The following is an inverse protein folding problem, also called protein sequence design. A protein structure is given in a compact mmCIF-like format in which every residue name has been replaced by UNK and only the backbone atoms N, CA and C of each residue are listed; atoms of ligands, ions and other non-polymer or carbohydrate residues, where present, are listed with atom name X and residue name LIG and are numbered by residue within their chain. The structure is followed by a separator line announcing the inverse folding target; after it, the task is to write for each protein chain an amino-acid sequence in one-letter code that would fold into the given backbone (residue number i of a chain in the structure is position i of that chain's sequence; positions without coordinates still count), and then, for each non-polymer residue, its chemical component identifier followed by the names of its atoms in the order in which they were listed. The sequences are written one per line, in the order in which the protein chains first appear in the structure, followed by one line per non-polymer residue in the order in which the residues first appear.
data_IF_211976856204
#
_entry.id   IF_211976856204
#
_cell.length_a   1.000
_cell.length_b   1.000
_cell.length_c   1.000
_cell.angle_alpha   90.00
_cell.angle_beta   90.00
_cell.angle_gamma   90.00
#
_symmetry.space_group_name_H-M   'P 1'
#
loop_
_entity.id
_entity.type
_entity.pdbx_description
1 polymer ?
#
# COMPACT_ATOMS: atom_id res chain seq x y z
N UNK A 1 -1.65 4.10 16.59
CA UNK A 1 -1.16 2.80 15.36
C UNK A 1 0.55 2.73 14.71
N UNK A 2 1.05 2.01 14.21
CA UNK A 2 1.81 2.01 13.11
C UNK A 2 1.73 2.05 11.47
N UNK A 3 1.97 2.94 11.07
CA UNK A 3 1.68 3.24 9.54
C UNK A 3 2.20 2.13 8.99
N UNK A 4 1.89 1.14 8.51
CA UNK A 4 2.58 -0.13 7.39
C UNK A 4 2.45 0.15 5.68
N UNK A 5 1.36 0.48 5.22
CA UNK A 5 0.77 0.81 4.39
C UNK A 5 0.06 2.22 3.59
N UNK A 6 0.47 2.59 2.89
CA UNK A 6 -0.20 3.66 1.90
C UNK A 6 0.00 3.24 0.68
N UNK A 7 -1.79 3.06 -0.13
CA UNK A 7 -2.00 3.33 -1.56
C UNK A 7 -1.75 4.16 -2.41
N UNK A 8 -1.29 4.37 -3.56
CA UNK A 8 -1.09 5.41 -4.88
C UNK A 8 -2.91 6.30 -4.42
N UNK A 9 -2.84 7.52 -4.03
CA UNK A 9 -4.33 8.12 -4.31
C UNK A 9 -5.09 7.59 -5.68
N UNK A 10 -5.90 8.04 -5.67
CA UNK A 10 -7.27 8.13 -6.32
C UNK A 10 -8.03 9.18 -6.06
N UNK A 11 -8.83 9.70 -7.46
CA UNK A 11 -10.06 10.67 -7.01
C UNK A 11 -10.83 10.31 -6.64
N UNK A 12 -11.36 10.97 -5.49
CA UNK A 12 -12.78 10.16 -4.88
C UNK A 12 -13.88 11.21 -4.25
N UNK A 13 -14.95 10.75 -4.49
CA UNK A 13 -16.61 11.61 -3.96
C UNK A 13 -15.71 12.53 -3.54
N UNK A 14 -16.54 13.65 -3.59
CA UNK A 14 -16.29 15.55 -2.66
C UNK A 14 -14.87 15.68 -3.17
N UNK A 15 -14.47 16.52 -4.25
CA UNK A 15 -13.65 17.23 -4.53
C UNK A 15 -11.73 16.85 -4.03
N UNK A 16 -11.91 15.45 -3.67
CA UNK A 16 -10.43 15.47 -2.80
C UNK A 16 -9.72 13.93 -3.11
N UNK A 17 -8.75 13.96 -3.72
CA UNK A 17 -7.69 12.92 -3.73
C UNK A 17 -7.69 12.18 -2.09
N UNK A 18 -7.88 10.84 -2.74
CA UNK A 18 -7.58 10.02 -1.12
C UNK A 18 -6.75 8.57 -1.51
N UNK A 19 -6.30 8.12 -0.35
CA UNK A 19 -5.06 6.62 -0.15
C UNK A 19 -6.19 5.60 0.76
N UNK A 20 -6.09 4.61 0.65
CA UNK A 20 -6.08 3.42 1.84
C UNK A 20 -5.17 3.79 2.65
N UNK A 21 -4.68 3.76 3.78
CA UNK A 21 -3.97 2.94 4.65
C UNK A 21 -4.24 2.30 5.57
N UNK A 22 -3.19 1.46 5.93
CA UNK A 22 -3.18 0.42 6.93
C UNK A 22 -2.15 0.34 7.85
N UNK A 23 -2.24 0.21 8.70
CA UNK A 23 -1.69 -0.07 10.12
C UNK A 23 -1.85 -1.42 10.93
N UNK A 24 -0.88 -1.47 12.08
CA UNK A 24 -0.98 -2.00 13.68
C UNK A 24 -1.02 -1.03 14.29
N UNK A 25 -1.85 -1.79 15.14
CA UNK A 25 -2.21 -0.63 16.61
C UNK A 25 -1.08 -1.20 18.18
N UNK A 26 -1.31 -0.71 18.92
CA UNK A 26 -0.18 -1.75 19.82
C UNK A 26 -0.55 -2.44 19.95
N UNK A 27 -1.75 -2.57 20.43
CA UNK A 27 -2.32 -4.35 21.04
C UNK A 27 -1.97 -4.77 19.72
N UNK A 28 -1.55 -5.09 18.34
CA UNK A 28 -0.90 -5.71 17.65
C UNK A 28 -2.31 -6.19 16.85
N UNK A 29 -3.48 -5.21 16.98
CA UNK A 29 -4.79 -5.56 15.61
C UNK A 29 -3.92 -4.48 14.40
N UNK A 30 -4.93 -5.46 13.41
CA UNK A 30 -4.83 -4.75 12.44
C UNK A 30 -6.18 -3.66 11.93
N UNK A 31 -5.85 -2.31 11.27
CA UNK A 31 -6.62 -1.40 10.73
C UNK A 31 -6.20 -0.57 9.76
N UNK A 32 -7.42 -0.31 9.19
CA UNK A 32 -7.65 0.53 7.82
C UNK A 32 -8.26 1.32 8.21
N UNK A 33 -7.62 2.75 7.91
CA UNK A 33 -8.31 4.15 7.40
C UNK A 33 -8.49 4.38 5.99
N UNK A 34 -9.54 4.83 6.23
CA UNK A 34 -9.71 5.05 4.70
C UNK A 34 -11.07 5.80 4.48
N UNK A 35 -11.68 7.20 3.97
CA UNK A 35 -10.74 7.73 3.04
C UNK A 35 -9.41 8.57 3.85
N UNK A 36 -7.87 8.57 3.30
CA UNK A 36 -7.04 9.63 3.75
C UNK A 36 -6.89 10.56 2.62
N UNK A 37 -7.06 11.74 2.70
CA UNK A 37 -6.46 13.03 1.61
C UNK A 37 -4.98 13.44 2.08
N UNK A 38 -4.63 12.05 1.97
CA UNK A 38 -2.98 12.25 2.93
C UNK A 38 -1.77 13.85 1.94
N UNK A 39 -2.05 14.21 0.79
CA UNK A 39 -1.14 15.23 -0.22
C UNK A 39 -2.18 16.36 0.79
N UNK A 40 -3.26 16.38 1.33
CA UNK A 40 -3.88 17.74 1.52
C UNK A 40 -4.09 17.98 3.24
N UNK A 41 -3.18 16.54 3.55
CA UNK A 41 -2.84 16.87 5.15
C UNK A 41 -2.14 18.39 5.41
N UNK A 42 -1.82 18.56 6.46
CA UNK A 42 -0.93 19.56 7.00
C UNK A 42 0.46 19.36 7.12
N UNK A 43 1.38 19.72 6.90
CA UNK A 43 2.81 19.19 6.93
C UNK A 43 3.06 18.50 8.21
N UNK A 44 2.80 18.86 9.05
CA UNK A 44 3.16 18.36 10.80
C UNK A 44 2.39 17.12 10.78
N UNK A 45 1.25 17.10 9.83
CA UNK A 45 0.09 15.46 10.07
C UNK A 45 0.62 14.79 8.78
N UNK A 46 1.58 15.14 7.76
CA UNK A 46 2.07 14.06 7.48
C UNK A 46 3.35 13.34 7.45
N UNK A 47 2.31 11.87 8.15
CA UNK A 47 2.92 10.67 8.56
C UNK A 47 3.72 9.72 7.09
N UNK A 48 4.86 8.89 7.56
CA UNK A 48 5.11 8.18 6.85
C UNK A 48 5.36 6.67 7.28
N UNK A 49 5.88 5.89 6.18
CA UNK A 49 5.71 4.23 6.03
C UNK A 49 6.31 3.79 7.42
N UNK A 50 5.98 3.05 8.09
CA UNK A 50 6.59 2.79 9.88
C UNK A 50 6.84 3.64 10.78
N UNK A 51 5.73 4.73 10.47
CA UNK A 51 6.14 5.48 11.84
C UNK A 51 4.69 5.35 12.62
N UNK A 52 4.82 5.90 13.98
CA UNK A 52 4.15 5.62 14.80
C UNK A 52 2.99 6.95 15.31
N UNK A 53 1.79 6.59 15.19
CA UNK A 53 0.81 7.60 14.87
C UNK A 53 -0.22 7.50 16.35
N UNK A 54 -0.80 8.69 17.14
CA UNK A 54 -1.92 9.06 17.85
C UNK A 54 -2.77 9.69 16.85
N UNK A 55 -4.03 8.77 16.85
CA UNK A 55 -5.21 9.48 15.93
C UNK A 55 -6.56 8.91 16.36
N UNK A 56 -7.52 10.00 16.61
CA UNK A 56 -8.80 9.63 16.95
C UNK A 56 -9.45 9.07 15.37
N UNK A 57 -10.13 7.97 16.07
CA UNK A 57 -10.95 6.92 15.03
C UNK A 57 -12.40 6.51 15.75
N UNK A 58 -13.26 6.23 14.36
CA UNK A 58 -14.13 5.72 14.63
C UNK A 58 -14.81 4.72 13.95
N UNK A 59 -15.60 3.97 14.08
CA UNK A 59 -16.21 2.56 12.88
C UNK A 59 -16.55 3.21 11.98
N UNK A 60 -16.02 2.69 10.94
CA UNK A 60 -16.52 2.85 9.63
C UNK A 60 -18.08 2.65 8.88
N UNK A 61 -18.47 3.41 7.66
CA UNK A 61 -19.50 2.70 7.43
C UNK A 61 -19.45 1.17 6.59
N UNK A 62 -17.79 1.09 6.29
CA UNK A 62 -17.45 -0.15 5.49
C UNK A 62 -17.48 -1.25 6.64
N UNK A 63 -18.05 -2.29 6.04
CA UNK A 63 -18.45 -3.73 7.12
C UNK A 63 -17.23 -4.56 7.57
N UNK A 64 -15.65 -4.17 7.12
CA UNK A 64 -15.19 -5.15 7.17
C UNK A 64 -14.49 -4.64 8.38
N UNK A 65 -14.15 -5.38 9.63
CA UNK A 65 -14.04 -5.33 10.79
C UNK A 65 -12.92 -4.41 11.36
N UNK A 66 -11.58 -4.33 10.92
CA UNK A 66 -10.43 -3.34 10.44
C UNK A 66 -10.52 -1.97 9.99
N UNK A 67 -12.20 -1.66 9.37
CA UNK A 67 -12.02 -0.50 8.95
C UNK A 67 -12.78 0.52 9.05
N UNK A 68 -12.02 1.74 9.50
CA UNK A 68 -12.17 3.05 10.49
C UNK A 68 -11.82 4.38 9.92
N UNK A 69 -12.74 5.56 9.81
CA UNK A 69 -12.63 6.70 9.49
C UNK A 69 -11.88 7.83 10.82
N UNK A 70 -10.91 8.27 10.30
CA UNK A 70 -10.19 9.40 11.61
C UNK A 70 -10.53 10.79 11.46
N UNK A 71 -10.79 11.46 12.48
CA UNK A 71 -10.85 12.57 12.40
C UNK A 71 -9.06 13.28 11.86
N UNK A 72 -9.30 13.89 10.72
CA UNK A 72 -7.71 14.06 10.18
C UNK A 72 -6.68 14.79 11.03
N UNK A 73 -7.11 16.18 11.94
CA UNK A 73 -6.72 17.21 12.32
C UNK A 73 -6.50 16.58 13.97
N UNK A 74 -7.19 15.49 14.43
CA UNK A 74 -6.10 14.67 15.38
C UNK A 74 -4.81 13.91 15.18
N UNK A 75 -4.35 13.72 13.83
CA UNK A 75 -3.43 13.16 13.92
C UNK A 75 -2.12 13.52 14.35
N UNK A 76 -1.09 12.90 14.91
CA UNK A 76 -0.17 13.44 16.10
C UNK A 76 0.62 12.34 15.69
N UNK A 77 2.01 12.81 15.13
CA UNK A 77 3.31 12.15 14.55
C UNK A 77 4.12 11.59 15.91
N UNK A 78 4.36 10.30 16.16
CA UNK A 78 4.79 9.93 17.19
C UNK A 78 6.24 9.58 17.39
N UNK A 79 6.81 10.16 16.97
CA UNK A 79 8.19 10.35 16.69
C UNK A 79 8.87 9.34 15.16
N UNK A 80 10.30 9.26 15.19
CA UNK A 80 10.90 8.94 13.84
C UNK A 80 10.17 7.47 13.49
N UNK A 81 10.14 7.46 12.11
CA UNK A 81 9.93 5.94 11.50
C UNK A 81 10.42 5.35 12.37
N UNK A 82 10.04 3.40 12.14
CA UNK A 82 10.86 2.59 12.57
C UNK A 82 12.30 2.49 11.68
N UNK A 83 13.94 2.08 12.35
CA UNK A 83 14.88 2.41 11.32
C UNK A 83 14.50 0.79 10.52
N UNK A 84 15.53 1.25 9.61
CA UNK A 84 16.00 0.15 8.56
C UNK A 84 17.17 -0.35 8.77
N UNK A 85 17.89 -0.20 10.10
CA UNK A 85 18.96 -0.88 10.55
C UNK A 85 18.87 -2.41 10.78
N UNK A 86 19.69 -3.00 10.80
CA UNK A 86 19.88 -4.65 11.33
C UNK A 86 18.81 -5.22 10.37
N UNK A 87 18.87 -4.90 9.26
CA UNK A 87 17.93 -5.74 8.54
C UNK A 87 16.35 -5.79 8.47
N UNK A 88 16.03 -4.76 8.92
CA UNK A 88 15.12 -4.03 9.48
C UNK A 88 14.16 -4.78 10.56
N UNK A 89 15.32 -5.48 11.78
CA UNK A 89 14.55 -5.85 13.12
C UNK A 89 13.37 -5.17 13.50
N UNK A 90 13.39 -3.39 13.74
CA UNK A 90 12.30 -3.45 14.48
C UNK A 90 11.16 -3.18 14.12
N UNK A 91 10.85 -3.38 12.18
CA UNK A 91 10.12 -3.87 11.90
C UNK A 91 9.42 -4.99 11.59
N UNK A 92 10.52 -6.02 11.45
CA UNK A 92 10.34 -7.34 11.42
C UNK A 92 9.12 -7.90 13.15
N UNK A 93 9.71 -7.30 13.72
CA UNK A 93 9.08 -7.52 15.19
C UNK A 93 7.74 -7.72 15.17
N UNK A 94 7.16 -6.30 14.76
CA UNK A 94 6.28 -6.20 14.67
C UNK A 94 5.32 -7.23 13.47
N UNK A 95 5.59 -7.05 12.25
CA UNK A 95 5.09 -7.53 10.99
C UNK A 95 4.76 -9.06 11.33
N UNK A 96 5.93 -9.79 11.59
CA UNK A 96 5.99 -10.91 11.35
C UNK A 96 5.09 -11.96 12.26
N UNK A 97 4.71 -11.39 13.22
CA UNK A 97 3.69 -11.98 14.23
C UNK A 97 2.42 -12.12 13.53
N UNK A 98 2.19 -11.18 12.51
CA UNK A 98 1.16 -11.05 11.46
C UNK A 98 1.19 -11.51 10.16
N UNK A 99 2.11 -12.52 10.38
CA UNK A 99 2.60 -12.93 8.53
C UNK A 99 1.85 -14.51 8.66
N UNK A 100 0.87 -14.51 7.43
CA UNK A 100 0.20 -15.14 7.42
C UNK A 100 1.10 -16.20 6.17
N UNK A 101 0.14 -17.52 6.46
CA UNK A 101 1.09 -18.80 5.19
C UNK A 101 0.86 -18.90 3.58
N UNK A 102 -0.19 -17.78 3.33
CA UNK A 102 0.27 -18.24 2.24
C UNK A 102 -0.97 -16.93 1.71
N UNK A 103 -0.90 -16.83 0.44
CA UNK A 103 -2.37 -15.48 0.18
C UNK A 103 -3.59 -16.64 -0.47
N UNK A 104 -3.41 -18.12 -0.85
CA UNK A 104 -4.68 -19.07 -0.98
C UNK A 104 -5.38 -19.03 0.08
N UNK A 105 -4.85 -19.50 1.64
CA UNK A 105 -4.76 -19.74 2.62
C UNK A 105 -5.74 -17.88 3.56
N UNK A 106 -5.11 -17.02 2.98
CA UNK A 106 -6.12 -15.74 3.26
C UNK A 106 -7.02 -15.65 2.35
N UNK A 107 -7.42 -16.07 1.52
CA UNK A 107 -8.65 -16.36 0.17
C UNK A 107 -9.48 -17.39 1.29
N UNK A 108 -9.12 -18.39 1.65
CA UNK A 108 -10.41 -19.57 2.11
C UNK A 108 -10.69 -19.03 2.78
N UNK A 109 -9.68 -18.46 4.54
CA UNK A 109 -10.42 -18.23 5.80
C UNK A 109 -11.37 -16.94 5.00
N UNK A 110 -11.53 -16.31 4.53
CA UNK A 110 -11.97 -15.11 4.25
C UNK A 110 -13.47 -15.50 3.65
N UNK A 111 -13.36 -16.36 2.61
CA UNK A 111 -14.57 -16.92 1.59
C UNK A 111 -15.42 -17.38 2.48
N UNK A 112 -14.74 -18.53 3.79
CA UNK A 112 -15.56 -19.03 4.83
C UNK A 112 -16.17 -17.95 5.72
N UNK A 113 -15.66 -17.37 6.44
CA UNK A 113 -15.75 -16.16 7.27
C UNK A 113 -16.09 -14.91 6.85
N UNK A 114 -15.97 -14.37 6.33
CA UNK A 114 -16.14 -13.06 5.74
C UNK A 114 -14.75 -11.97 6.01
N UNK A 115 -13.72 -12.57 6.60
CA UNK A 115 -12.75 -11.95 7.30
C UNK A 115 -11.55 -13.26 7.73
N UNK A 116 -10.02 -12.66 7.04
CA UNK A 116 -9.61 -11.45 7.13
C UNK A 116 -9.52 -10.70 6.15
N UNK A 117 -9.80 -9.50 5.85
CA UNK A 117 -9.71 -8.63 4.40
C UNK A 117 -8.20 -8.04 4.03
N UNK A 118 -7.32 -8.19 5.14
CA UNK A 118 -6.22 -7.56 5.25
C UNK A 118 -5.05 -8.63 5.50
N UNK A 119 -4.07 -9.00 5.25
CA UNK A 119 -2.63 -9.44 5.28
C UNK A 119 -1.65 -9.57 4.77
N UNK A 120 -0.58 -9.92 5.69
CA UNK A 120 0.61 -10.07 5.16
C UNK A 120 1.36 -11.70 5.00
N UNK A 121 1.92 -11.58 3.79
CA UNK A 121 2.09 -12.70 3.34
C UNK A 121 3.87 -12.99 2.90
N UNK A 122 4.45 -13.89 3.01
CA UNK A 122 5.53 -14.24 1.78
C UNK A 122 5.36 -15.35 0.52
N UNK A 123 5.11 -14.93 -0.63
CA UNK A 123 4.73 -15.73 -1.81
C UNK A 123 6.34 -16.70 -1.73
N UNK A 124 5.91 -17.73 -2.32
CA UNK A 124 6.85 -19.13 -1.90
C UNK A 124 7.48 -18.62 -3.69
N UNK A 125 6.96 -18.01 -4.00
CA UNK A 125 8.01 -17.77 -5.31
C UNK A 125 7.56 -16.19 -6.47
N UNK A 126 7.97 -15.37 -6.59
CA UNK A 126 7.65 -14.43 -7.41
C UNK A 126 7.89 -14.66 -8.81
N UNK A 127 7.46 -14.63 -9.84
CA UNK A 127 7.78 -14.99 -11.22
C UNK A 127 8.41 -13.72 -11.72
N UNK A 128 7.77 -12.89 -11.63
CA UNK A 128 7.92 -11.49 -12.35
C UNK A 128 7.22 -10.27 -12.10
N UNK A 129 7.46 -9.05 -12.50
CA UNK A 129 6.84 -7.71 -12.30
C UNK A 129 6.73 -7.72 -13.66
N UNK A 130 5.60 -7.23 -13.76
CA UNK A 130 4.48 -7.61 -15.35
C UNK A 130 4.24 -5.77 -14.91
N UNK A 131 4.57 -4.63 -16.10
CA UNK A 131 3.78 -3.14 -15.78
C UNK A 131 3.18 -3.21 -17.55
N UNK A 132 1.71 -3.23 -17.21
CA UNK A 132 0.62 -3.01 -18.43
C UNK A 132 0.38 -1.78 -18.47
N UNK A 133 0.70 -1.32 -19.86
CA UNK A 133 -0.28 0.36 -19.59
C UNK A 133 -1.50 0.05 -19.43
N UNK A 134 -1.99 1.49 -19.21
CA UNK A 134 -3.51 1.96 -18.65
C UNK A 134 -3.63 3.43 -19.47
N UNK A 135 -4.75 3.81 -18.95
CA UNK A 135 -4.97 5.22 -19.60
C UNK A 135 -4.34 6.34 -18.92
N UNK A 136 -3.49 6.88 -19.32
CA UNK A 136 -3.10 7.53 -19.35
C UNK A 136 -3.50 9.43 -18.17
N UNK A 137 -4.76 9.59 -18.43
CA UNK A 137 -5.27 10.61 -18.09
C UNK A 137 -6.22 9.56 -17.25
N UNK A 138 -6.64 10.85 -16.43
CA UNK A 138 -7.73 10.98 -15.30
C UNK A 138 -9.17 10.81 -16.59
N UNK A 139 -10.16 10.40 -16.22
CA UNK A 139 -11.37 10.83 -16.77
C UNK A 139 -12.08 12.44 -16.80
N UNK A 140 -12.76 12.57 -17.57
CA UNK A 140 -13.30 14.25 -16.96
C UNK A 140 -13.58 14.47 -16.04
N UNK A 141 -14.54 13.53 -15.63
CA UNK A 141 -15.36 13.51 -14.33
C UNK A 141 -14.15 13.21 -13.12
N UNK A 142 -13.31 12.35 -13.12
CA UNK A 142 -11.99 12.19 -12.37
C UNK A 142 -11.04 14.07 -12.20
N UNK A 143 -10.83 14.17 -13.30
CA UNK A 143 -10.33 15.81 -13.26
C UNK A 143 -10.80 16.64 -12.62
N UNK A 144 -12.61 17.01 -13.04
CA UNK A 144 -13.09 17.94 -12.24
C UNK A 144 -13.05 17.71 -10.52
N UNK A 145 -13.17 16.48 -10.36
CA UNK A 145 -12.68 16.13 -9.02
C UNK A 145 -11.36 16.92 -8.41
N UNK A 146 -10.28 16.54 -9.25
CA UNK A 146 -9.14 17.49 -8.84
C UNK A 146 -8.98 18.94 -9.10
N UNK A 147 -9.59 19.35 -9.77
CA UNK A 147 -9.82 20.44 -9.88
C UNK A 147 -10.90 21.56 -9.00
N UNK A 148 -11.66 20.78 -8.44
CA UNK A 148 -12.54 21.52 -7.17
C UNK A 148 -11.89 21.77 -6.05
N UNK A 149 -11.01 22.54 -5.81
CA UNK A 149 -10.63 23.45 -4.47
C UNK A 149 -11.20 23.96 -4.04
N UNK A 150 -11.37 23.33 -2.45
CA UNK A 150 -11.59 23.65 -1.46
C UNK A 150 -11.23 25.22 -0.49
N UNK A 151 -11.98 25.77 -1.53
CA UNK A 151 -11.82 27.45 -0.42
C UNK A 151 -10.68 27.65 0.86
N UNK A 152 -10.85 26.87 1.78
CA UNK A 152 -10.02 27.01 3.39
C UNK A 152 -8.92 25.73 3.36
N UNK A 153 -8.76 25.11 2.31
CA UNK A 153 -7.89 23.60 1.91
C UNK A 153 -6.81 24.22 1.26
N UNK A 154 -5.14 24.38 2.24
CA UNK A 154 -4.54 24.23 1.49
C UNK A 154 -4.22 23.55 0.03
N UNK A 155 -3.78 23.81 -1.20
CA UNK A 155 -4.02 22.59 -2.10
C UNK A 155 -2.58 22.43 -2.24
N UNK A 156 -2.53 20.75 -2.64
CA UNK A 156 -1.20 20.23 -3.10
C UNK A 156 -0.74 21.29 -4.39
N UNK A 157 0.50 21.84 -4.30
CA UNK A 157 1.27 22.37 -5.21
C UNK A 157 1.68 21.94 -6.83
N UNK A 158 0.47 20.57 -6.67
CA UNK A 158 0.70 20.37 -7.91
C UNK A 158 -0.66 19.33 -8.02
N UNK A 159 -1.18 19.11 -9.43
CA UNK A 159 -2.79 18.10 -9.25
C UNK A 159 -1.89 17.06 -9.46
N UNK A 160 -2.89 15.99 -8.98
CA UNK A 160 -2.35 14.58 -9.09
C UNK A 160 -2.11 13.74 -10.32
N UNK A 161 -0.79 13.22 -10.46
CA UNK A 161 -0.97 12.96 -11.47
C UNK A 161 -1.13 11.31 -11.66
N UNK A 162 -1.87 10.80 -12.81
CA UNK A 162 -2.11 9.67 -12.90
C UNK A 162 -0.89 8.30 -13.33
N UNK A 163 -0.89 7.64 -13.02
CA UNK A 163 0.14 6.52 -12.91
C UNK A 163 -0.16 5.56 -14.58
N UNK A 164 -0.07 5.69 -15.53
CA UNK A 164 -0.48 5.46 -16.64
C UNK A 164 0.32 3.72 -17.20
N UNK A 165 0.27 3.01 -15.89
CA UNK A 165 0.55 1.46 -16.14
C UNK A 165 0.00 0.76 -14.79
N UNK A 166 -0.37 -0.20 -15.32
CA UNK A 166 -0.78 -1.06 -14.18
C UNK A 166 0.47 -2.17 -13.42
N UNK A 167 0.64 -2.17 -12.47
CA UNK A 167 2.18 -2.99 -11.86
C UNK A 167 1.61 -4.15 -11.37
N UNK A 168 1.68 -5.08 -11.66
CA UNK A 168 1.16 -6.28 -11.07
C UNK A 168 2.10 -7.46 -11.35
N UNK A 169 2.29 -8.34 -9.76
CA UNK A 169 3.38 -9.35 -9.53
C UNK A 169 2.54 -10.76 -9.96
N UNK A 170 3.10 -11.21 -10.81
CA UNK A 170 2.98 -12.97 -11.28
C UNK A 170 3.86 -13.62 -9.93
N UNK A 171 2.95 -14.32 -9.19
CA UNK A 171 3.64 -14.80 -8.22
C UNK A 171 3.26 -17.16 -7.75
N UNK A 172 3.43 -17.38 -6.91
CA UNK A 172 2.81 -18.92 -6.52
C UNK A 172 3.30 -18.73 -5.11
N UNK A 173 2.41 -19.28 -4.59
CA UNK A 173 2.33 -19.60 -2.57
C UNK A 173 3.10 -20.62 -2.75
N UNK A 174 3.81 -20.88 -1.40
CA UNK A 174 4.08 -22.00 -0.98
C UNK A 174 3.18 -23.10 -0.68
N UNK A 175 2.45 -23.00 -1.30
CA UNK A 175 0.98 -24.17 -0.78
C UNK A 175 1.00 -25.07 -2.34
N UNK A 176 0.50 -26.27 -1.86
CA UNK A 176 0.65 -27.46 -3.10
C UNK A 176 -0.18 -27.16 -3.97
N UNK A 177 -1.51 -26.57 -3.75
CA UNK A 177 -2.36 -26.54 -4.62
C UNK A 177 -2.70 -25.18 -5.08
N UNK A 178 -1.56 -23.97 -5.06
CA UNK A 178 -1.24 -22.98 -5.27
C UNK A 178 -1.49 -23.11 -7.16
N UNK A 179 -2.37 -22.50 -7.72
CA UNK A 179 -2.78 -22.58 -9.82
C UNK A 179 -1.59 -21.00 -9.85
N UNK A 180 -1.17 -20.06 -8.69
CA UNK A 180 -0.42 -19.65 -9.46
C UNK A 180 -1.35 -17.88 -9.10
N UNK A 181 -0.59 -16.72 -9.06
CA UNK A 181 -1.55 -15.71 -9.19
C UNK A 181 -0.96 -14.40 -9.10
N UNK A 182 -1.74 -13.28 -9.74
CA UNK A 182 -1.49 -12.22 -10.86
C UNK A 182 -2.21 -11.33 -10.01
N UNK A 183 -1.47 -10.35 -9.10
CA UNK A 183 -2.14 -9.56 -8.40
C UNK A 183 -1.62 -8.07 -8.74
N UNK A 184 -2.47 -7.13 -8.96
CA UNK A 184 -2.50 -5.31 -9.07
C UNK A 184 -1.55 -4.91 -7.58
N UNK A 185 -0.11 -3.97 -8.29
CA UNK A 185 0.17 -3.37 -6.78
C UNK A 185 0.05 -1.78 -6.82
N UNK A 186 -0.86 -1.44 -5.98
CA UNK A 186 -1.34 -0.07 -5.84
C UNK A 186 -0.50 1.00 -4.63
N UNK A 187 0.86 -0.06 -4.35
CA UNK A 187 1.77 0.55 -3.54
C UNK A 187 2.31 2.03 -4.31
N UNK A 188 2.10 3.24 -2.66
CA UNK A 188 2.21 4.85 -3.14
C UNK A 188 3.81 4.74 -3.17
N UNK A 189 5.22 4.05 -2.70
CA UNK A 189 6.19 4.35 -2.78
C UNK A 189 6.53 3.83 -4.61
N UNK A 190 5.98 2.58 -4.71
CA UNK A 190 6.10 2.35 -6.35
C UNK A 190 5.56 3.21 -7.40
N UNK A 191 4.35 4.16 -6.95
CA UNK A 191 4.03 5.02 -7.87
C UNK A 191 4.77 6.27 -8.01
N UNK A 192 5.17 6.72 -6.64
CA UNK A 192 6.05 8.08 -6.79
C UNK A 192 7.51 7.84 -7.18
N UNK A 193 8.26 6.05 -7.14
CA UNK A 193 8.99 5.60 -8.04
C UNK A 193 9.02 6.24 -9.32
N UNK A 194 8.19 5.86 -9.58
CA UNK A 194 7.72 5.92 -11.19
C UNK A 194 8.07 7.57 -11.61
N UNK A 195 6.67 7.99 -10.85
CA UNK A 195 6.66 9.73 -11.32
C UNK A 195 8.30 9.94 -11.14
N UNK A 196 9.36 10.20 -10.15
CA UNK A 196 10.32 10.83 -10.32
C UNK A 196 11.42 10.00 -11.44
N UNK A 197 11.41 8.70 -11.14
CA UNK A 197 12.29 8.12 -12.48
C UNK A 197 11.87 8.02 -14.15
N UNK A 198 10.66 8.25 -14.32
CA UNK A 198 10.24 8.65 -15.63
C UNK A 198 10.49 10.04 -15.93
N UNK A 199 10.50 10.78 -14.97
CA UNK A 199 11.26 12.17 -15.83
C UNK A 199 13.12 12.32 -15.57
N UNK A 200 13.03 11.40 -14.33
CA UNK A 200 15.18 11.34 -14.25
C UNK A 200 15.60 10.64 -15.71
N UNK A 201 15.32 9.43 -15.57
CA UNK A 201 15.49 8.48 -16.87
C UNK A 201 15.36 8.48 -17.83
N UNK A 202 14.13 9.14 -18.26
CA UNK A 202 13.06 9.12 -19.55
C UNK A 202 13.05 7.44 -19.89
N UNK A 203 13.37 6.90 -21.29
CA UNK A 203 13.52 5.93 -21.84
C UNK A 203 13.83 4.39 -20.81
N UNK A 204 14.75 4.91 -20.26
CA UNK A 204 15.68 3.97 -18.74
C UNK A 204 14.73 3.46 -17.94
N UNK A 205 13.88 4.71 -17.43
CA UNK A 205 13.45 4.26 -16.43
C UNK A 205 12.55 2.98 -15.78
N UNK A 206 12.10 2.14 -17.18
CA UNK A 206 11.72 0.46 -16.95
C UNK A 206 12.73 0.07 -16.52
N UNK A 207 14.04 -0.38 -17.41
CA UNK A 207 15.28 -1.18 -16.25
C UNK A 207 15.49 -0.46 -14.82
N UNK A 208 15.46 0.95 -14.50
CA UNK A 208 16.08 0.82 -13.25
C UNK A 208 14.37 0.46 -12.34
N UNK A 209 13.01 0.54 -13.03
CA UNK A 209 12.29 0.20 -11.60
C UNK A 209 12.27 -1.43 -11.83
N UNK A 210 12.87 -2.29 -12.83
CA UNK A 210 12.63 -3.79 -12.61
C UNK A 210 13.73 -3.84 -11.94
N UNK A 211 15.02 -3.36 -11.91
CA UNK A 211 16.29 -3.53 -10.96
C UNK A 211 15.66 -3.31 -9.34
N UNK A 212 15.03 -2.27 -9.24
CA UNK A 212 14.80 -2.05 -7.80
C UNK A 212 13.79 -2.97 -7.40
N UNK A 213 12.15 -2.59 -8.27
CA UNK A 213 11.04 -3.70 -8.09
C UNK A 213 10.91 -5.40 -8.18
N UNK A 214 11.88 -5.99 -9.21
CA UNK A 214 11.95 -6.96 -9.65
C UNK A 214 13.13 -8.13 -9.09
N UNK A 215 14.55 -7.62 -9.55
CA UNK A 215 15.82 -7.86 -9.51
C UNK A 215 16.21 -8.44 -8.17
N UNK A 216 16.06 -7.22 -7.87
CA UNK A 216 16.81 -6.85 -6.18
C UNK A 216 15.65 -7.62 -5.14
N UNK A 217 14.61 -7.05 -5.66
CA UNK A 217 12.94 -7.40 -3.99
C UNK A 217 13.48 -8.46 -4.19
N UNK A 218 13.32 -9.52 -5.82
CA UNK A 218 13.29 -10.91 -5.39
C UNK A 218 14.41 -11.81 -4.96
N UNK A 219 15.55 -11.29 -5.62
CA UNK A 219 17.17 -12.04 -5.85
C UNK A 219 17.67 -11.56 -4.12
N UNK A 220 17.24 -10.02 -3.58
CA UNK A 220 18.47 -10.05 -2.57
C UNK A 220 17.66 -9.68 -1.29
N UNK A 221 16.43 -9.67 -1.32
CA UNK A 221 15.35 -9.55 -0.29
C UNK A 221 14.89 -10.77 0.21
N UNK A 222 14.32 -11.08 1.04
CA UNK A 222 12.98 -11.23 2.08
C UNK A 222 11.69 -10.73 1.61
N UNK A 223 10.73 -11.04 0.69
CA UNK A 223 10.03 -10.19 0.13
C UNK A 223 8.83 -10.66 0.71
N UNK A 224 7.74 -9.80 0.95
CA UNK A 224 6.28 -9.89 1.86
C UNK A 224 5.52 -9.03 0.93
N UNK A 225 4.30 -9.16 0.85
CA UNK A 225 3.02 -8.61 0.43
C UNK A 225 1.88 -8.27 1.47
N UNK A 226 2.01 -7.25 1.48
CA UNK A 226 0.81 -6.59 2.45
C UNK A 226 -0.47 -6.29 0.97
N UNK A 227 -1.67 -7.50 1.56
CA UNK A 227 -2.80 -7.33 0.59
C UNK A 227 -3.98 -7.25 1.40
N UNK A 228 -4.63 -6.63 0.20
CA UNK A 228 -6.44 -6.33 1.11
C UNK A 228 -7.56 -6.24 -0.63
N UNK A 229 -8.46 -6.24 0.55
CA UNK A 229 -9.88 -6.47 -0.37
C UNK A 229 -10.70 -5.58 -0.94
N UNK A 230 -10.85 -4.99 -2.18
CA UNK A 230 -11.63 -4.18 -2.45
C UNK A 230 -13.41 -3.84 -2.29
N UNK A 231 -13.38 -3.49 -1.24
CA UNK A 231 -15.06 -2.98 -0.96
C UNK A 231 -16.03 -3.35 -2.26
N UNK A 232 -16.06 -2.77 -2.91
CA UNK A 232 -17.02 -3.24 -4.45
C UNK A 232 -16.50 -4.83 -4.81
N UNK A 233 -15.23 -5.71 -4.41
CA UNK A 233 -15.23 -6.61 -5.01
C UNK A 233 -14.57 -7.22 -3.84
N UNK A 234 -15.38 -8.14 -2.91
CA UNK A 234 -14.79 -8.42 -1.75
C UNK A 234 -14.16 -9.35 -2.16
N UNK A 235 -14.03 -10.36 -2.85
CA UNK A 235 -13.06 -11.55 -3.49
C UNK A 235 -12.20 -11.32 -4.35
N UNK A 236 -11.70 -10.17 -4.80
CA UNK A 236 -10.68 -9.47 -5.23
C UNK A 236 -9.88 -8.95 -4.44
N UNK A 237 -8.62 -9.50 -4.46
CA UNK A 237 -7.20 -9.04 -3.34
C UNK A 237 -6.23 -8.48 -4.47
N UNK A 238 -5.94 -6.87 -3.58
CA UNK A 238 -4.87 -6.85 -4.29
C UNK A 238 -3.40 -6.19 -3.48
N UNK A 239 -2.37 -5.98 -3.89
CA UNK A 239 -1.23 -5.49 -3.55
C UNK A 239 -1.45 -4.21 -3.12
N UNK A 240 -1.55 -3.73 -1.80
CA UNK A 240 -1.58 -2.61 -1.02
C UNK A 240 -0.18 -1.79 -0.63
N UNK A 241 0.88 -2.51 -0.25
CA UNK A 241 2.22 -2.80 0.03
C UNK A 241 2.94 -3.78 -0.12
N UNK A 242 4.55 -3.24 -0.11
CA UNK A 242 5.78 -4.30 -0.50
C UNK A 242 6.73 -4.17 1.02
N UNK A 243 6.82 -4.97 1.63
CA UNK A 243 7.90 -5.29 2.53
C UNK A 243 8.82 -6.32 1.99
N UNK A 244 10.06 -5.63 1.88
CA UNK A 244 11.33 -6.58 1.21
C UNK A 244 12.68 -6.43 2.66
N UNK A 245 12.70 -6.30 3.71
CA UNK A 245 13.50 -6.72 4.41
C UNK A 245 14.58 -7.22 3.85
N UNK A 246 16.09 -7.22 4.12
CA UNK A 246 17.16 -7.30 3.61
C UNK A 246 17.16 -8.85 4.19
N UNK A 247 17.63 -10.20 3.22
CA UNK A 247 17.61 -10.97 3.65
C UNK A 247 19.43 -11.81 4.87
N UNK A 248 19.02 -11.79 5.64
CA UNK A 248 19.34 -12.36 7.07
C UNK A 248 20.98 -13.29 6.62
N UNK A 249 20.82 -14.22 5.65
CA UNK A 249 21.52 -14.85 5.08
C UNK A 249 22.89 -14.61 3.86
N UNK A 250 22.80 -13.39 4.66
CA UNK A 250 23.77 -12.94 3.34
C UNK A 250 25.56 -12.81 4.74
N UNK A 251 26.17 -13.60 5.14
CA UNK A 251 27.30 -14.04 5.93
C UNK A 251 28.03 -14.46 4.97
#
# INVERSE_FOLDING_TARGET
MLIVVRTYPVPARKGVEVSCTAGITENGQWIRIFPIPYRLLDQDKRFRKYQWIKVSAKKATDDRPESYEIRQDSIEILGDPLPSKNYWEARKDILFPHREHCLCCLKQKRDKAGFPTLGLFRPGKIKRLLIAPDVPTWTNQQRQILEQADLFTEQPKTSLEKVPYRFQYEFRCDEKTCAGHTLICTDWEMGQSWRKWSRQYQSEWKKKFQQKYETEMIHKNDTHFFVGTLRGHPHTWIIVGLFYPKNTMQK
#
